data_IF_173476618368
#
_entry.id   IF_173476618368
#
_cell.length_a   1.000
_cell.length_b   1.000
_cell.length_c   1.000
_cell.angle_alpha   90.00
_cell.angle_beta   90.00
_cell.angle_gamma   90.00
#
_symmetry.space_group_name_H-M   'P 1'
#
loop_
_entity.id
_entity.type
_entity.pdbx_description
1 polymer ?
2 non-polymer ?
3 non-polymer ?
4 water ?
#
# COMPACT_ATOMS: atom_id res chain seq x y z
N UNK A 1 -15.33 -13.56 4.21
CA UNK A 1 -14.15 -14.38 4.43
C UNK A 1 -12.99 -13.86 3.62
N UNK A 2 -12.67 -14.55 2.52
CA UNK A 2 -11.66 -14.04 1.58
C UNK A 2 -12.30 -13.07 0.60
N UNK A 3 -11.78 -11.85 0.56
CA UNK A 3 -12.22 -10.84 -0.38
C UNK A 3 -11.69 -11.16 -1.77
N UNK A 4 -12.27 -10.50 -2.77
CA UNK A 4 -11.89 -10.74 -4.16
C UNK A 4 -10.78 -9.76 -4.53
N UNK A 5 -9.67 -10.29 -5.00
CA UNK A 5 -8.52 -9.51 -5.44
C UNK A 5 -8.50 -9.52 -6.97
N UNK A 6 -8.30 -8.35 -7.61
CA UNK A 6 -8.03 -7.02 -7.03
C UNK A 6 -9.25 -6.44 -6.31
N UNK A 7 -8.99 -5.76 -5.20
CA UNK A 7 -10.04 -5.23 -4.35
C UNK A 7 -9.93 -3.72 -4.31
N UNK A 8 -11.06 -3.02 -4.41
CA UNK A 8 -11.02 -1.58 -4.27
C UNK A 8 -11.77 -1.16 -3.02
N UNK A 9 -11.08 -0.41 -2.17
CA UNK A 9 -11.65 0.14 -0.95
C UNK A 9 -11.83 1.64 -1.12
N UNK A 10 -13.06 2.14 -1.20
CA UNK A 10 -13.27 3.59 -1.24
C UNK A 10 -12.78 4.24 0.05
N UNK A 11 -12.18 5.43 -0.09
CA UNK A 11 -11.70 6.23 1.03
C UNK A 11 -12.50 7.52 1.01
N UNK A 12 -13.64 7.57 1.71
CA UNK A 12 -14.59 8.68 1.52
C UNK A 12 -13.98 10.03 1.87
N UNK A 13 -13.94 10.92 0.89
CA UNK A 13 -13.32 12.21 1.12
C UNK A 13 -11.81 12.15 1.21
N UNK A 14 -11.19 11.09 0.69
CA UNK A 14 -9.74 11.00 0.63
C UNK A 14 -9.14 10.63 1.97
N UNK A 15 -7.83 10.85 2.09
CA UNK A 15 -7.13 10.57 3.33
C UNK A 15 -6.81 11.88 4.03
N UNK A 16 -6.33 11.75 5.26
CA UNK A 16 -6.13 12.89 6.15
C UNK A 16 -5.23 12.38 7.26
N UNK A 17 -4.34 13.20 7.83
CA UNK A 17 -3.53 12.71 8.94
C UNK A 17 -4.43 12.16 10.04
N UNK A 18 -3.91 11.12 10.71
CA UNK A 18 -4.52 10.30 11.76
C UNK A 18 -5.46 9.25 11.19
N UNK A 19 -5.51 9.08 9.88
CA UNK A 19 -6.29 8.01 9.27
C UNK A 19 -5.42 6.76 9.16
N UNK A 20 -5.92 5.64 9.68
CA UNK A 20 -5.18 4.38 9.75
C UNK A 20 -5.88 3.34 8.88
N UNK A 21 -5.16 2.81 7.89
CA UNK A 21 -5.71 1.81 6.98
C UNK A 21 -5.02 0.49 7.30
N UNK A 22 -5.82 -0.56 7.49
CA UNK A 22 -5.34 -1.86 7.94
C UNK A 22 -5.76 -2.92 6.93
N UNK A 23 -4.79 -3.66 6.42
CA UNK A 23 -4.99 -4.69 5.42
C UNK A 23 -4.53 -5.99 6.05
N UNK A 24 -5.42 -6.97 6.13
CA UNK A 24 -5.11 -8.30 6.64
C UNK A 24 -5.22 -9.30 5.50
N UNK A 25 -4.23 -10.18 5.40
CA UNK A 25 -4.24 -11.18 4.34
C UNK A 25 -3.17 -12.21 4.60
N UNK A 26 -3.08 -13.16 3.68
CA UNK A 26 -2.05 -14.19 3.71
C UNK A 26 -1.40 -14.25 2.34
N UNK A 27 -0.07 -14.28 2.31
CA UNK A 27 0.65 -14.38 1.05
C UNK A 27 0.45 -15.78 0.48
N UNK A 28 0.20 -15.86 -0.82
CA UNK A 28 0.08 -17.15 -1.47
C UNK A 28 1.44 -17.85 -1.48
N UNK A 29 1.47 -19.18 -1.65
CA UNK A 29 2.75 -19.85 -1.85
C UNK A 29 3.37 -19.42 -3.18
N UNK A 30 4.70 -19.32 -3.20
CA UNK A 30 5.42 -18.92 -4.41
C UNK A 30 4.93 -17.58 -4.95
N UNK A 31 4.58 -16.66 -4.05
CA UNK A 31 4.11 -15.36 -4.49
C UNK A 31 5.16 -14.63 -5.31
N UNK A 32 4.70 -13.82 -6.26
CA UNK A 32 5.57 -12.96 -7.06
C UNK A 32 5.47 -11.49 -6.69
N UNK A 33 4.28 -10.99 -6.33
CA UNK A 33 4.12 -9.56 -6.05
C UNK A 33 2.91 -9.30 -5.16
N UNK A 34 2.95 -8.14 -4.51
CA UNK A 34 1.83 -7.51 -3.82
C UNK A 34 1.82 -6.06 -4.26
N UNK A 35 0.64 -5.44 -4.32
CA UNK A 35 0.60 -4.01 -4.60
C UNK A 35 -0.55 -3.33 -3.86
N UNK A 36 -0.24 -2.24 -3.16
CA UNK A 36 -1.22 -1.29 -2.66
C UNK A 36 -1.12 -0.02 -3.48
N UNK A 37 -2.26 0.46 -3.98
CA UNK A 37 -2.31 1.65 -4.84
C UNK A 37 -3.31 2.66 -4.27
N UNK A 38 -2.80 3.65 -3.55
CA UNK A 38 -3.62 4.78 -3.09
C UNK A 38 -3.79 5.74 -4.27
N UNK A 39 -5.02 5.84 -4.79
CA UNK A 39 -5.26 6.51 -6.06
C UNK A 39 -6.00 7.83 -5.86
N UNK A 40 -5.59 8.82 -6.65
CA UNK A 40 -6.29 10.09 -6.84
C UNK A 40 -6.76 10.04 -8.29
N UNK A 41 -8.00 9.59 -8.51
CA UNK A 41 -8.43 9.35 -9.88
C UNK A 41 -7.51 8.36 -10.57
N UNK A 42 -7.01 8.72 -11.75
CA UNK A 42 -6.07 7.86 -12.47
C UNK A 42 -4.66 7.92 -11.91
N UNK A 43 -4.34 8.96 -11.13
CA UNK A 43 -3.00 9.04 -10.56
C UNK A 43 -2.89 8.09 -9.38
N UNK A 44 -1.67 7.59 -9.14
CA UNK A 44 -1.40 6.77 -7.96
C UNK A 44 -0.55 7.61 -7.03
N UNK A 45 -1.14 8.03 -5.91
CA UNK A 45 -0.43 8.90 -4.99
C UNK A 45 0.67 8.15 -4.26
N UNK A 46 0.39 6.90 -3.89
CA UNK A 46 1.31 6.08 -3.11
C UNK A 46 1.14 4.66 -3.62
N UNK A 47 2.18 4.15 -4.27
CA UNK A 47 2.28 2.79 -4.79
C UNK A 47 3.24 2.04 -3.88
N UNK A 48 2.77 0.94 -3.28
CA UNK A 48 3.54 0.14 -2.33
C UNK A 48 3.56 -1.28 -2.88
N UNK A 49 4.73 -1.75 -3.32
CA UNK A 49 4.83 -2.88 -4.25
C UNK A 49 5.93 -3.84 -3.81
N UNK A 50 5.63 -4.73 -2.87
CA UNK A 50 6.58 -5.83 -2.58
C UNK A 50 6.80 -6.71 -3.80
N UNK A 51 8.06 -6.95 -4.11
CA UNK A 51 8.47 -7.81 -5.22
C UNK A 51 9.27 -8.98 -4.66
N UNK A 52 8.77 -10.20 -4.85
CA UNK A 52 9.37 -11.37 -4.22
C UNK A 52 10.55 -11.93 -5.00
N UNK A 53 10.70 -11.58 -6.27
CA UNK A 53 11.80 -12.13 -7.05
C UNK A 53 12.11 -11.14 -8.17
N UNK A 54 12.89 -10.11 -7.83
CA UNK A 54 13.46 -9.20 -8.82
C UNK A 54 14.95 -9.53 -8.86
N UNK A 55 15.38 -10.22 -9.92
CA UNK A 55 16.76 -10.68 -10.03
C UNK A 55 17.18 -11.46 -8.79
N UNK A 56 16.26 -12.28 -8.27
CA UNK A 56 16.49 -13.19 -7.14
C UNK A 56 16.66 -12.45 -5.82
N UNK A 57 16.09 -11.26 -5.74
CA UNK A 57 16.11 -10.47 -4.52
C UNK A 57 14.68 -10.06 -4.18
N UNK A 58 14.44 -9.84 -2.90
CA UNK A 58 13.14 -9.39 -2.42
C UNK A 58 13.27 -7.91 -2.09
N UNK A 59 12.41 -7.08 -2.69
CA UNK A 59 12.49 -5.64 -2.52
C UNK A 59 11.08 -5.06 -2.52
N UNK A 60 10.89 -3.99 -1.76
CA UNK A 60 9.64 -3.24 -1.78
C UNK A 60 9.89 -1.96 -2.56
N UNK A 61 9.14 -1.77 -3.64
CA UNK A 61 9.27 -0.60 -4.50
C UNK A 61 8.09 0.33 -4.22
N UNK A 62 8.38 1.60 -3.94
CA UNK A 62 7.34 2.59 -3.74
C UNK A 62 7.51 3.69 -4.77
N UNK A 63 6.39 4.26 -5.21
CA UNK A 63 6.45 5.25 -6.28
C UNK A 63 5.10 5.96 -6.37
N UNK A 64 5.04 6.92 -7.28
CA UNK A 64 3.87 7.74 -7.56
C UNK A 64 3.71 7.78 -9.07
N UNK A 65 2.46 7.78 -9.53
CA UNK A 65 2.14 7.83 -10.95
C UNK A 65 1.30 9.07 -11.22
N UNK A 66 1.82 9.96 -12.06
CA UNK A 66 1.16 11.22 -12.40
C UNK A 66 0.98 11.30 -13.91
N UNK A 67 -0.26 11.55 -14.35
CA UNK A 67 -0.59 11.56 -15.78
C UNK A 67 0.04 10.37 -16.50
N UNK A 68 -0.12 9.19 -15.90
CA UNK A 68 0.32 7.89 -16.43
C UNK A 68 1.83 7.67 -16.43
N UNK A 69 2.62 8.52 -15.78
CA UNK A 69 4.07 8.37 -15.75
C UNK A 69 4.53 8.04 -14.34
N UNK A 70 5.26 6.94 -14.20
CA UNK A 70 5.85 6.58 -12.92
C UNK A 70 7.04 7.49 -12.60
N UNK A 71 7.15 7.88 -11.34
CA UNK A 71 8.20 8.77 -10.89
C UNK A 71 9.47 8.05 -10.48
N UNK A 72 10.25 8.72 -9.64
CA UNK A 72 11.48 8.18 -9.07
C UNK A 72 11.15 7.18 -7.97
N UNK A 73 11.66 5.95 -8.08
CA UNK A 73 11.32 4.90 -7.13
C UNK A 73 12.03 5.12 -5.80
N UNK A 74 11.38 4.69 -4.72
CA UNK A 74 11.99 4.60 -3.40
C UNK A 74 11.98 3.13 -3.01
N UNK A 75 13.15 2.60 -2.68
CA UNK A 75 13.30 1.17 -2.46
C UNK A 75 13.73 0.89 -1.03
N UNK A 76 13.17 -0.16 -0.45
CA UNK A 76 13.47 -0.60 0.90
C UNK A 76 13.77 -2.09 0.85
N UNK A 77 14.95 -2.48 1.33
CA UNK A 77 15.38 -3.87 1.27
C UNK A 77 14.96 -4.69 2.49
N UNK A 78 14.52 -4.06 3.58
CA UNK A 78 13.81 -4.81 4.60
C UNK A 78 12.52 -5.33 3.98
N UNK A 79 12.27 -6.63 4.14
CA UNK A 79 11.19 -7.30 3.41
C UNK A 79 10.53 -8.28 4.37
N UNK A 80 9.51 -7.82 5.11
CA UNK A 80 8.92 -8.67 6.15
C UNK A 80 7.94 -9.73 5.66
N UNK A 81 7.55 -9.72 4.39
CA UNK A 81 6.59 -10.69 3.89
C UNK A 81 7.28 -12.03 3.60
N UNK A 82 6.53 -13.11 3.78
CA UNK A 82 6.99 -14.44 3.40
C UNK A 82 5.84 -15.19 2.74
N UNK A 83 6.15 -15.92 1.67
CA UNK A 83 5.14 -16.72 1.00
C UNK A 83 4.51 -17.69 1.99
N UNK A 84 3.19 -17.85 1.88
CA UNK A 84 2.43 -18.73 2.74
C UNK A 84 2.01 -18.14 4.07
N UNK A 85 2.48 -16.91 4.43
CA UNK A 85 2.32 -16.50 5.82
C UNK A 85 1.34 -15.34 5.96
N UNK A 86 0.57 -15.29 7.05
CA UNK A 86 -0.37 -14.18 7.24
C UNK A 86 0.35 -12.90 7.62
N UNK A 87 -0.15 -11.77 7.12
CA UNK A 87 0.46 -10.48 7.38
C UNK A 87 -0.59 -9.47 7.81
N UNK A 88 -0.13 -8.39 8.44
CA UNK A 88 -0.93 -7.19 8.65
C UNK A 88 -0.12 -6.00 8.17
N UNK A 89 -0.70 -5.21 7.27
CA UNK A 89 -0.11 -3.95 6.83
C UNK A 89 -0.93 -2.82 7.44
N UNK A 90 -0.25 -1.89 8.11
CA UNK A 90 -0.88 -0.69 8.65
C UNK A 90 -0.27 0.52 7.98
N UNK A 91 -1.11 1.32 7.33
CA UNK A 91 -0.69 2.56 6.68
C UNK A 91 -1.34 3.69 7.45
N UNK A 92 -0.52 4.45 8.16
CA UNK A 92 -0.99 5.58 8.96
C UNK A 92 -0.63 6.85 8.21
N UNK A 93 -1.64 7.64 7.89
CA UNK A 93 -1.39 8.91 7.22
C UNK A 93 -0.93 9.91 8.28
N UNK A 94 0.24 10.50 8.07
CA UNK A 94 0.78 11.56 8.90
C UNK A 94 0.94 12.83 8.06
N UNK A 95 1.12 14.00 8.70
CA UNK A 95 1.10 15.26 7.93
C UNK A 95 2.05 15.28 6.74
N UNK A 96 3.24 14.69 6.87
CA UNK A 96 4.25 14.77 5.82
C UNK A 96 4.47 13.47 5.05
N UNK A 97 3.87 12.36 5.46
CA UNK A 97 4.21 11.08 4.83
C UNK A 97 3.17 10.03 5.17
N UNK A 98 3.14 8.98 4.35
CA UNK A 98 2.51 7.72 4.74
C UNK A 98 3.52 6.92 5.56
N UNK A 99 3.09 6.38 6.71
CA UNK A 99 3.95 5.58 7.57
C UNK A 99 3.43 4.14 7.56
N UNK A 100 4.28 3.21 7.13
CA UNK A 100 3.88 1.81 6.95
C UNK A 100 4.58 0.94 7.98
N UNK A 101 3.79 0.15 8.70
CA UNK A 101 4.26 -0.90 9.59
C UNK A 101 3.65 -2.22 9.13
N UNK A 102 4.44 -3.29 9.17
CA UNK A 102 3.95 -4.62 8.84
C UNK A 102 4.13 -5.50 10.07
N UNK A 103 3.07 -6.20 10.46
CA UNK A 103 3.14 -7.10 11.61
C UNK A 103 3.65 -6.35 12.85
N UNK A 104 3.17 -5.12 13.02
CA UNK A 104 3.43 -4.26 14.18
C UNK A 104 4.85 -3.73 14.24
N UNK A 105 5.64 -3.88 13.18
CA UNK A 105 7.01 -3.38 13.15
C UNK A 105 7.12 -2.31 12.07
N UNK A 106 7.64 -1.13 12.44
CA UNK A 106 7.79 -0.05 11.47
C UNK A 106 8.61 -0.51 10.28
N UNK A 107 8.16 -0.15 9.08
CA UNK A 107 8.82 -0.58 7.86
C UNK A 107 9.41 0.58 7.07
N UNK A 108 8.60 1.57 6.71
CA UNK A 108 9.08 2.66 5.87
C UNK A 108 8.09 3.81 5.95
N UNK A 109 8.55 4.98 5.55
CA UNK A 109 7.64 6.08 5.30
C UNK A 109 7.90 6.64 3.90
N UNK A 110 6.86 7.27 3.37
CA UNK A 110 6.84 7.76 2.00
C UNK A 110 6.28 9.16 2.02
N UNK A 111 7.11 10.14 1.66
CA UNK A 111 6.70 11.54 1.71
C UNK A 111 5.62 11.83 0.68
N UNK A 112 4.68 12.72 1.05
CA UNK A 112 3.58 13.07 0.16
C UNK A 112 4.11 13.81 -1.06
N UNK A 113 3.94 13.21 -2.24
CA UNK A 113 4.18 13.90 -3.50
C UNK A 113 2.89 14.50 -4.05
N UNK A 114 1.79 13.76 -3.93
CA UNK A 114 0.45 14.27 -4.20
C UNK A 114 0.01 15.04 -2.96
N UNK A 115 -0.37 16.30 -3.16
CA UNK A 115 -0.65 17.20 -2.05
C UNK A 115 -2.12 17.23 -1.67
N UNK A 116 -3.02 16.93 -2.61
CA UNK A 116 -4.46 16.98 -2.34
C UNK A 116 -4.85 15.67 -1.69
N UNK A 117 -4.52 15.55 -0.40
CA UNK A 117 -4.78 14.30 0.31
C UNK A 117 -6.25 13.93 0.27
N UNK A 118 -7.13 14.93 0.42
CA UNK A 118 -8.58 14.71 0.43
C UNK A 118 -9.12 14.22 -0.91
N UNK A 119 -8.29 14.07 -1.93
CA UNK A 119 -8.74 13.55 -3.22
C UNK A 119 -8.17 12.17 -3.51
N UNK A 120 -7.34 11.65 -2.62
CA UNK A 120 -6.87 10.26 -2.70
C UNK A 120 -7.98 9.39 -2.14
N UNK A 121 -9.00 9.09 -2.95
CA UNK A 121 -10.26 8.56 -2.42
C UNK A 121 -10.45 7.08 -2.72
N UNK A 122 -9.39 6.36 -3.07
CA UNK A 122 -9.60 4.93 -3.27
C UNK A 122 -8.28 4.19 -3.08
N UNK A 123 -8.36 3.00 -2.48
CA UNK A 123 -7.21 2.12 -2.28
C UNK A 123 -7.42 0.82 -3.03
N UNK A 124 -6.57 0.55 -4.01
CA UNK A 124 -6.58 -0.71 -4.73
C UNK A 124 -5.58 -1.67 -4.10
N UNK A 125 -6.03 -2.90 -3.88
CA UNK A 125 -5.22 -3.95 -3.27
C UNK A 125 -5.17 -5.13 -4.24
N UNK A 126 -3.96 -5.54 -4.62
CA UNK A 126 -3.81 -6.54 -5.66
C UNK A 126 -2.56 -7.37 -5.39
N UNK A 127 -2.41 -8.45 -6.15
CA UNK A 127 -1.24 -9.30 -6.07
C UNK A 127 -1.57 -10.68 -5.54
N UNK A 128 -0.51 -11.41 -5.20
CA UNK A 128 -0.60 -12.84 -4.90
C UNK A 128 -0.88 -13.04 -3.41
N UNK A 129 -2.08 -12.61 -2.98
CA UNK A 129 -2.51 -12.77 -1.60
C UNK A 129 -3.93 -13.31 -1.55
N UNK A 130 -4.24 -13.96 -0.43
CA UNK A 130 -5.61 -14.13 0.01
C UNK A 130 -5.92 -12.95 0.91
N UNK A 131 -6.87 -12.11 0.51
CA UNK A 131 -7.19 -10.91 1.27
C UNK A 131 -8.30 -11.22 2.27
N UNK A 132 -8.02 -10.99 3.55
CA UNK A 132 -8.98 -11.28 4.60
C UNK A 132 -9.84 -10.06 4.94
N UNK A 133 -9.21 -8.89 5.06
CA UNK A 133 -9.85 -7.71 5.62
C UNK A 133 -9.15 -6.49 5.05
N UNK A 134 -9.92 -5.43 4.78
CA UNK A 134 -9.33 -4.14 4.46
C UNK A 134 -10.25 -3.07 5.01
N UNK A 135 -9.72 -2.16 5.83
CA UNK A 135 -10.58 -1.20 6.51
C UNK A 135 -9.73 -0.02 6.96
N UNK A 136 -10.41 1.00 7.48
CA UNK A 136 -9.75 2.20 7.97
C UNK A 136 -10.42 2.64 9.26
N UNK A 137 -9.70 3.46 10.02
CA UNK A 137 -10.23 4.07 11.23
C UNK A 137 -9.43 5.33 11.52
N UNK A 138 -10.05 6.28 12.23
CA UNK A 138 -9.39 7.50 12.66
C UNK A 138 -8.86 7.31 14.07
N UNK A 139 -7.57 7.55 14.26
CA UNK A 139 -6.95 7.37 15.57
C UNK A 139 -6.57 8.71 16.18
X LIG B 1 -1.72 17.31 -5.79
X LIG C 1 22.59 -0.99 -7.13
X LIG C 1 21.29 -1.58 -9.04
X LIG C 1 17.25 -2.66 -12.52
X LIG C 1 20.80 -3.88 -9.57
X LIG C 1 11.75 -4.00 -14.55
X LIG C 1 16.19 -3.02 -13.23
X LIG C 1 12.02 -2.51 -14.40
X LIG C 1 21.26 -5.34 -9.51
X LIG C 1 13.46 -2.28 -14.02
X LIG C 1 5.12 -0.14 -10.81
X LIG C 1 12.08 -4.68 -13.21
X LIG C 1 4.56 -0.75 -12.07
X LIG C 1 5.68 -1.51 -12.69
X LIG C 1 6.28 0.79 -11.21
X LIG C 1 6.75 -0.53 -13.09
X LIG C 1 6.89 1.43 -9.97
X LIG C 1 9.29 -1.91 -15.06
X LIG C 1 10.42 -2.01 -16.10
X LIG C 1 8.65 -0.82 -14.70
X LIG C 1 22.27 -0.66 -8.49
X LIG C 1 20.94 -1.16 -10.47
X LIG C 1 20.42 0.19 -10.47
X LIG C 1 21.78 -2.96 -9.02
X LIG C 1 20.25 -6.18 -10.06
X LIG C 1 20.47 -3.53 -11.02
X LIG C 1 21.65 -3.62 -11.84
X LIG C 1 19.91 -2.13 -11.06
X LIG C 1 19.57 -1.75 -12.41
X LIG C 1 18.70 -2.72 -13.03
X LIG C 1 16.81 -2.27 -11.33
X LIG C 1 15.61 -2.37 -11.32
X LIG C 1 15.18 -2.79 -12.40
X LIG C 1 13.78 -3.03 -12.73
X LIG C 1 13.68 -0.87 -13.84
X LIG C 1 13.49 -4.46 -12.87
X LIG C 1 11.49 -6.11 -13.15
X LIG C 1 11.56 -6.61 -11.81
X LIG C 1 12.57 -4.55 -15.60
X LIG C 1 11.74 -1.79 -15.60
X LIG C 1 8.77 -2.93 -14.38
X LIG C 1 7.90 -2.50 -13.67
X LIG C 1 7.74 -1.29 -13.84
X LIG C 1 7.33 0.05 -11.89
X LIG C 1 7.94 2.31 -10.36
X LIG C 1 5.56 -1.16 -9.95
X LIG C 1 3.50 -1.69 -11.79
X LIG C 1 5.13 -2.08 -13.87
#
# INVERSE_FOLDING_TARGET
GPLIVPYNLPLPGGVVPRMLITILGTVKPNANRIALDFQRGNDVAFHFNPRFNENNRRVIVCNTKLDNNWGREERQSVFPFESGKPFKIQVLVEPDHFKVAVNDAHLLQYNHRVKKLNEISKLGISGDIDLTSASYTMI
CL CL
P8G C25 C21 C16 C20 C15 C17 C14 C19 C13 C9 C11 C8 C7 C5 C6 C4 C1 C3 C2 O16 C22 O14 O13 O12 C24 O15 C23 O11 C18 N6 N5 N4 C12 O9 O8 C10 O7 O10 O6 N3 N2 N1 O2 O1 O5 O4 O3
#
